data_IF_867416137484
#
_entry.id   IF_867416137484
#
_cell.length_a   1.000
_cell.length_b   1.000
_cell.length_c   1.000
_cell.angle_alpha   90.00
_cell.angle_beta   90.00
_cell.angle_gamma   90.00
#
_symmetry.space_group_name_H-M   'P 1'
#
loop_
_entity.id
_entity.type
_entity.pdbx_description
1 polymer ?
#
# COMPACT_ATOMS: atom_id res chain seq x y z
N UNK A 1 17.92 22.29 23.09
CA UNK A 1 17.06 21.72 22.10
C UNK A 1 17.45 20.74 20.96
N UNK A 2 16.88 19.22 21.15
CA UNK A 2 17.01 19.02 19.76
C UNK A 2 16.78 18.94 18.73
N UNK A 3 17.22 19.23 18.01
CA UNK A 3 17.21 19.88 16.17
C UNK A 3 15.94 18.04 15.56
N UNK A 4 14.64 18.62 15.26
CA UNK A 4 14.05 17.50 14.38
C UNK A 4 15.02 17.20 13.41
N UNK A 5 15.17 15.96 13.52
CA UNK A 5 15.75 15.51 12.12
C UNK A 5 14.73 16.23 11.44
N UNK A 6 15.52 16.41 9.63
CA UNK A 6 14.55 16.52 9.00
C UNK A 6 14.08 15.26 8.26
N UNK A 7 12.30 15.25 8.03
CA UNK A 7 11.81 14.45 7.61
C UNK A 7 12.34 14.04 6.15
N UNK A 8 12.37 12.16 6.15
CA UNK A 8 12.66 12.13 4.98
C UNK A 8 12.07 11.31 4.12
N UNK A 9 11.73 11.71 3.22
CA UNK A 9 11.01 10.62 2.53
C UNK A 9 11.11 9.61 2.47
N UNK A 10 10.22 8.50 3.04
CA UNK A 10 9.80 6.86 3.08
C UNK A 10 10.47 6.43 4.99
N UNK A 11 10.63 6.96 5.40
CA UNK A 11 10.70 7.03 7.06
C UNK A 11 9.38 7.22 7.39
N UNK A 12 8.74 7.53 7.18
CA UNK A 12 7.33 7.34 7.92
C UNK A 12 6.72 5.79 7.17
N UNK A 13 7.21 4.98 6.38
CA UNK A 13 6.64 4.05 5.54
C UNK A 13 6.82 2.86 6.67
N UNK A 14 5.62 2.19 6.49
CA UNK A 14 5.16 1.27 7.87
C UNK A 14 5.64 -0.09 6.95
N UNK A 15 4.87 -0.22 5.64
CA UNK A 15 5.19 -1.46 5.26
C UNK A 15 4.73 -1.35 3.91
N UNK A 16 5.22 -1.78 2.45
CA UNK A 16 5.45 -1.56 1.67
C UNK A 16 5.02 -3.09 0.77
N UNK A 17 4.04 -3.17 -0.38
CA UNK A 17 3.84 -4.08 -1.21
C UNK A 17 4.42 -4.20 -2.35
N UNK A 18 6.05 -4.97 -2.47
CA UNK A 18 6.72 -4.76 -3.22
C UNK A 18 6.43 -5.71 -4.44
N UNK A 19 5.62 -6.27 -4.37
CA UNK A 19 5.20 -6.90 -5.18
C UNK A 19 3.94 -6.47 -6.61
N UNK A 20 3.88 -5.34 -5.91
CA UNK A 20 2.36 -4.74 -6.98
C UNK A 20 2.86 -4.09 -7.97
N UNK A 21 3.71 -3.46 -7.96
CA UNK A 21 4.57 -2.89 -9.32
C UNK A 21 4.51 -3.92 -10.26
N UNK A 22 5.06 -5.24 -9.97
CA UNK A 22 5.50 -6.35 -10.47
C UNK A 22 4.36 -7.40 -11.39
N UNK A 23 3.10 -7.03 -10.24
CA UNK A 23 1.69 -8.32 -10.64
C UNK A 23 0.77 -6.78 -11.51
N UNK A 24 0.93 -6.03 -11.14
CA UNK A 24 -0.12 -4.86 -11.47
C UNK A 24 0.55 -3.95 -12.19
N UNK A 25 -0.58 -3.01 -13.58
CA UNK A 25 -0.33 -2.21 -13.90
C UNK A 25 -1.14 -1.16 -13.16
N UNK A 26 -0.55 -0.29 -12.39
CA UNK A 26 -0.90 0.62 -11.31
C UNK A 26 -1.27 1.66 -12.38
N UNK A 27 -2.82 2.54 -12.86
CA UNK A 27 -2.85 3.39 -13.33
C UNK A 27 -3.53 4.73 -12.26
N UNK A 28 -4.02 4.74 -11.27
CA UNK A 28 -4.05 5.93 -10.70
C UNK A 28 -4.19 5.16 -8.78
N UNK A 29 -3.92 5.88 -8.60
CA UNK A 29 -3.15 6.33 -6.67
C UNK A 29 -4.19 6.88 -6.08
N UNK A 30 -4.85 6.44 -4.80
CA UNK A 30 -5.11 7.40 -4.03
C UNK A 30 -4.77 7.39 -2.72
N UNK A 31 -4.93 7.91 -1.75
CA UNK A 31 -4.50 8.36 -0.26
C UNK A 31 -5.83 7.87 0.24
N UNK A 32 -6.05 7.22 1.28
CA UNK A 32 -7.25 6.99 2.97
C UNK A 32 -6.77 6.42 3.49
N UNK A 33 -7.44 6.94 4.58
CA UNK A 33 -7.47 6.92 6.26
C UNK A 33 -7.54 5.50 6.19
N UNK A 34 -7.47 4.63 7.50
CA UNK A 34 -8.05 3.74 8.05
C UNK A 34 -8.43 3.79 9.69
N UNK A 35 -9.79 3.24 9.39
CA UNK A 35 -10.50 3.23 10.95
C UNK A 35 -10.12 1.72 11.66
N UNK A 36 -9.18 2.10 12.58
CA UNK A 36 -7.86 1.23 13.67
C UNK A 36 -8.86 0.79 15.02
N UNK A 37 -8.85 0.39 14.92
CA UNK A 37 -8.30 -0.81 16.70
C UNK A 37 -7.15 -0.12 17.49
N UNK A 38 -7.27 0.20 19.30
CA UNK A 38 -6.26 0.75 19.67
C UNK A 38 -5.10 -0.19 19.41
N UNK A 39 -4.93 -1.44 19.82
CA UNK A 39 -4.49 -2.27 19.33
C UNK A 39 -3.33 -2.57 18.24
N UNK A 40 -4.54 -2.51 17.00
CA UNK A 40 -3.89 -1.78 15.76
C UNK A 40 -2.72 -0.76 15.26
N UNK A 41 -3.48 0.19 16.10
CA UNK A 41 -2.11 1.21 16.14
C UNK A 41 -0.76 1.23 16.92
N UNK A 42 -1.05 0.11 18.02
CA UNK A 42 0.36 0.26 18.29
C UNK A 42 0.87 -1.09 17.69
N UNK A 43 0.27 -2.04 17.17
CA UNK A 43 0.93 -2.79 16.34
C UNK A 43 1.57 -2.05 14.83
N UNK A 44 1.05 -1.13 14.59
CA UNK A 44 1.26 -0.57 13.59
C UNK A 44 2.85 0.45 14.11
N UNK A 45 2.59 1.12 15.42
CA UNK A 45 3.89 1.73 15.81
C UNK A 45 4.91 1.16 15.92
N UNK A 46 4.76 -0.50 16.14
CA UNK A 46 5.69 -1.31 16.36
C UNK A 46 6.36 -1.75 14.95
N UNK A 47 6.33 -1.50 14.15
CA UNK A 47 6.29 -1.67 13.06
C UNK A 47 5.60 -3.85 12.57
N UNK A 48 4.74 -3.63 13.09
CA UNK A 48 4.35 -5.12 13.12
C UNK A 48 3.27 -5.38 12.27
N UNK A 49 3.05 -4.99 11.09
CA UNK A 49 1.68 -4.36 10.10
C UNK A 49 2.53 -5.34 8.83
N UNK A 50 1.69 -6.01 8.34
CA UNK A 50 2.22 -6.95 6.89
C UNK A 50 0.81 -6.41 6.05
N UNK A 51 1.15 -5.88 5.07
CA UNK A 51 0.50 -5.43 3.64
C UNK A 51 0.12 -6.97 2.82
N UNK A 52 0.81 -7.80 2.54
CA UNK A 52 0.94 -8.96 1.45
C UNK A 52 0.40 -8.59 0.75
N UNK A 53 -0.61 -9.63 0.35
CA UNK A 53 -1.65 -9.39 -1.00
C UNK A 53 -2.98 -8.51 -0.88
N UNK A 54 -2.77 -7.81 0.18
CA UNK A 54 -3.75 -6.96 0.58
C UNK A 54 -4.94 -6.58 -0.52
N UNK A 55 -5.63 -6.04 -0.68
CA UNK A 55 -7.03 -5.43 -1.82
C UNK A 55 -7.95 -5.26 -1.20
N UNK A 56 -8.16 -3.48 -1.66
CA UNK A 56 -9.66 -3.31 -1.63
C UNK A 56 -10.96 -3.87 -2.35
N UNK A 57 -11.58 -4.01 -1.24
CA UNK A 57 -13.66 -4.59 -1.53
C UNK A 57 -14.34 -3.06 -1.75
N UNK A 58 -15.41 -2.46 -2.63
CA UNK A 58 -15.86 -2.04 -2.05
C UNK A 58 -17.38 -2.54 -2.01
N UNK A 59 -17.94 -2.41 -0.93
CA UNK A 59 -19.30 -2.78 -0.79
C UNK A 59 -20.54 -1.52 0.54
N UNK A 60 -21.41 -1.62 -0.03
CA UNK A 60 -22.44 -0.62 0.55
C UNK A 60 -22.28 0.51 0.37
N UNK A 61 -21.40 1.00 -0.73
CA UNK A 61 -21.18 2.36 -0.51
C UNK A 61 -19.77 2.89 -0.02
N UNK A 62 -19.10 1.65 0.24
CA UNK A 62 -17.97 2.13 0.94
C UNK A 62 -16.81 1.05 0.95
N UNK A 63 -15.16 1.53 1.31
CA UNK A 63 -14.05 0.47 0.34
C UNK A 63 -13.31 -0.39 1.78
N UNK A 64 -12.85 -1.28 1.78
CA UNK A 64 -12.62 -2.17 3.14
C UNK A 64 -11.36 -2.93 2.17
N UNK A 65 -10.17 -2.88 3.50
CA UNK A 65 -8.95 -3.43 2.75
C UNK A 65 -8.74 -4.78 3.57
N UNK A 66 -8.80 -5.56 2.66
CA UNK A 66 -8.81 -7.47 2.75
C UNK A 66 -7.31 -7.78 3.18
N UNK A 67 -6.85 -9.07 3.64
CA UNK A 67 -5.66 -9.50 3.21
C UNK A 67 -4.38 -9.01 3.95
N UNK A 68 -4.57 -8.08 4.72
CA UNK A 68 -3.63 -6.95 5.36
C UNK A 68 -3.32 -7.76 6.59
N UNK A 69 -2.51 -8.02 7.58
CA UNK A 69 -2.12 -8.46 8.64
C UNK A 69 -1.47 -7.66 9.56
N UNK A 70 -1.92 -7.43 10.85
CA UNK A 70 -1.48 -6.98 11.81
C UNK A 70 -1.48 -7.64 13.29
N UNK A 71 0.11 -7.61 13.35
CA UNK A 71 0.15 -8.71 14.78
C UNK A 71 -0.05 -8.15 16.00
N UNK A 72 -0.45 -8.52 16.65
CA UNK A 72 -1.09 -8.18 18.31
C UNK A 72 0.22 -8.22 18.95
N UNK A 73 0.51 -7.15 19.55
CA UNK A 73 1.71 -7.10 20.49
C UNK A 73 0.88 -8.51 21.72
N UNK A 74 2.18 -8.50 22.53
CA UNK A 74 2.05 -9.72 23.88
C UNK A 74 1.70 -9.17 24.81
N UNK A 75 1.60 -7.59 24.61
CA UNK A 75 0.63 -6.70 25.65
C UNK A 75 -0.43 -6.16 25.60
N UNK A 76 -1.19 -7.22 23.93
CA UNK A 76 -2.48 -6.09 24.28
C UNK A 76 -3.41 -6.79 25.30
N UNK A 77 -4.57 -6.12 26.17
CA UNK A 77 -5.41 -6.64 26.83
C UNK A 77 -5.94 -7.95 26.80
N UNK A 78 -6.01 -8.86 27.56
CA UNK A 78 -6.80 -10.38 27.78
C UNK A 78 -8.58 -9.92 27.35
N UNK A 79 -8.86 -9.01 27.83
CA UNK A 79 -10.30 -8.21 27.26
C UNK A 79 -10.29 -7.96 25.66
N UNK A 80 -9.52 -8.01 25.04
CA UNK A 80 -9.45 -7.32 23.87
C UNK A 80 -9.26 -8.20 22.93
N UNK A 81 -10.55 -8.78 21.73
CA UNK A 81 -10.59 -9.84 21.17
C UNK A 81 -9.21 -8.91 19.50
N UNK A 82 -7.93 -9.76 19.63
CA UNK A 82 -7.41 -9.21 18.59
C UNK A 82 -7.27 -10.40 17.31
N UNK A 83 -8.14 -9.37 16.31
CA UNK A 83 -8.30 -10.71 14.94
C UNK A 83 -6.73 -10.13 13.48
N UNK A 84 -5.96 -10.53 13.90
CA UNK A 84 -4.67 -10.02 12.80
C UNK A 84 -5.58 -9.60 11.31
N UNK A 85 -6.66 -10.48 10.96
CA UNK A 85 -6.63 -10.41 9.40
C UNK A 85 -8.01 -9.53 9.15
N UNK A 86 -8.52 -8.47 10.24
CA UNK A 86 -9.96 -8.05 10.29
C UNK A 86 -10.19 -7.30 9.36
N UNK A 87 -10.70 -7.21 8.48
CA UNK A 87 -11.11 -6.33 7.00
C UNK A 87 -11.38 -5.40 7.91
N UNK A 88 -10.98 -3.80 7.26
CA UNK A 88 -10.50 -2.39 7.95
C UNK A 88 -11.16 -1.81 7.29
N UNK A 89 -12.39 -0.60 7.43
CA UNK A 89 -13.14 0.43 6.76
C UNK A 89 -11.60 1.64 6.08
N UNK A 90 -12.17 1.77 5.20
CA UNK A 90 -11.29 2.86 4.23
C UNK A 90 -11.73 4.13 4.98
N UNK A 91 -11.10 5.08 5.10
CA UNK A 91 -12.17 6.46 5.04
C UNK A 91 -11.41 7.37 3.59
N UNK A 92 -12.36 7.56 3.03
CA UNK A 92 -12.41 7.82 1.28
C UNK A 92 -13.50 8.89 1.54
N UNK A 93 -13.23 10.54 0.32
CA UNK A 93 -14.26 11.27 0.58
C UNK A 93 -15.06 10.67 -0.65
N UNK A 94 -15.87 11.16 -0.69
CA UNK A 94 -17.68 10.67 -1.77
C UNK A 94 -16.76 10.36 -3.31
N UNK A 95 -16.12 11.23 -2.98
CA UNK A 95 -15.71 11.94 -4.83
C UNK A 95 -15.01 10.61 -5.47
N UNK A 96 -13.92 10.12 -4.22
CA UNK A 96 -13.15 9.28 -4.68
C UNK A 96 -13.50 7.51 -4.41
N UNK A 97 -14.51 7.54 -3.50
CA UNK A 97 -15.51 6.62 -3.62
C UNK A 97 -16.43 6.53 -4.88
N UNK A 98 -16.84 6.97 -5.66
CA UNK A 98 -17.81 7.16 -6.71
C UNK A 98 -16.60 7.01 -7.75
N UNK A 99 -15.30 7.62 -7.85
CA UNK A 99 -14.55 6.76 -9.30
C UNK A 99 -13.82 5.62 -8.58
N UNK A 100 -13.50 5.10 -7.40
CA UNK A 100 -13.31 3.58 -7.29
C UNK A 100 -14.47 2.62 -8.13
N UNK A 101 -15.67 2.92 -7.32
CA UNK A 101 -16.59 2.40 -7.42
C UNK A 101 -17.09 1.85 -9.26
N UNK A 102 -16.60 3.33 -10.42
CA UNK A 102 -16.57 3.16 -11.35
C UNK A 102 -15.51 2.64 -12.10
N UNK A 103 -14.50 2.59 -11.38
CA UNK A 103 -13.32 1.67 -12.08
C UNK A 103 -13.38 0.78 -12.07
N UNK A 104 -13.87 -0.16 -10.79
CA UNK A 104 -13.98 -1.49 -10.83
C UNK A 104 -15.47 -1.78 -11.52
N UNK A 105 -16.60 -1.39 -11.23
CA UNK A 105 -17.60 -1.99 -11.68
C UNK A 105 -17.89 -2.08 -13.08
N UNK A 106 -17.51 -0.54 -13.71
CA UNK A 106 -17.22 0.04 -15.68
C UNK A 106 -16.26 -0.56 -16.63
N UNK A 107 -15.26 -0.66 -15.43
CA UNK A 107 -13.70 -0.47 -16.45
C UNK A 107 -12.98 -2.10 -15.68
N UNK A 108 -13.46 -2.75 -14.76
CA UNK A 108 -12.67 -4.20 -14.69
C UNK A 108 -11.65 -3.91 -13.86
N UNK A 109 -11.48 -3.00 -13.60
CA UNK A 109 -9.89 -2.89 -12.57
C UNK A 109 -9.96 -3.14 -11.43
N UNK A 110 -9.19 -3.92 -10.69
CA UNK A 110 -9.16 -3.87 -8.83
C UNK A 110 -8.36 -3.27 -8.10
N UNK A 111 -8.50 -2.98 -7.18
CA UNK A 111 -7.83 -2.17 -6.22
C UNK A 111 -6.95 -2.47 -5.07
N UNK A 112 -5.73 -2.73 -5.21
CA UNK A 112 -4.80 -2.98 -4.02
C UNK A 112 -4.57 -2.04 -3.30
N UNK A 113 -3.90 -3.06 -2.13
CA UNK A 113 -2.94 -1.68 -1.08
C UNK A 113 -1.58 -1.40 -1.54
N UNK A 114 -1.06 -0.46 -1.89
CA UNK A 114 0.22 -0.09 -2.45
C UNK A 114 0.96 0.00 -0.58
N UNK A 115 1.24 0.92 0.35
CA UNK A 115 1.83 0.85 1.20
C UNK A 115 1.11 1.42 2.77
N UNK A 116 1.10 0.94 3.99
CA UNK A 116 1.21 1.31 4.71
C UNK A 116 1.95 2.84 5.37
N UNK A 117 1.68 3.75 5.79
CA UNK A 117 2.86 5.27 6.17
C UNK A 117 2.44 6.16 7.18
N UNK A 118 2.87 6.71 7.96
CA UNK A 118 2.05 7.65 9.05
C UNK A 118 2.18 8.94 8.01
N UNK A 119 1.01 9.75 8.50
CA UNK A 119 1.00 10.89 8.07
C UNK A 119 0.63 12.04 9.27
N UNK A 120 1.20 12.77 9.57
CA UNK A 120 1.73 13.12 11.20
C UNK A 120 1.14 12.08 12.31
N UNK A 121 -0.04 12.39 13.15
CA UNK A 121 -0.52 11.30 13.75
C UNK A 121 -1.00 10.07 13.10
N UNK A 122 -1.46 10.36 11.76
CA UNK A 122 -2.26 9.07 11.31
C UNK A 122 -2.15 8.44 10.23
N UNK A 123 -2.53 7.20 10.81
CA UNK A 123 -2.05 5.98 9.50
C UNK A 123 -2.26 6.43 8.59
N UNK A 124 -2.27 6.26 7.50
CA UNK A 124 -2.99 5.76 5.97
C UNK A 124 -1.99 4.66 4.83
N UNK A 125 -3.05 4.90 4.29
CA UNK A 125 -2.81 3.75 3.18
C UNK A 125 -2.41 4.47 1.79
N UNK A 126 -1.94 3.90 1.16
CA UNK A 126 -2.01 4.22 -0.37
C UNK A 126 -2.50 3.07 -0.91
N UNK A 127 -3.29 3.43 -1.96
CA UNK A 127 -4.28 2.12 -2.89
C UNK A 127 -3.97 2.77 -4.30
N UNK A 128 -3.74 1.56 -4.77
CA UNK A 128 -3.68 1.40 -6.62
C UNK A 128 -4.67 1.07 -7.40
N UNK A 129 -5.24 1.45 -8.14
CA UNK A 129 -5.93 1.10 -9.36
C UNK A 129 -5.41 0.48 -10.34
N UNK A 130 -5.63 -0.60 -10.39
CA UNK A 130 -4.89 -1.69 -11.17
C UNK A 130 -5.48 -2.37 -11.90
N UNK A 131 -4.81 -2.82 -13.17
CA UNK A 131 -4.88 -3.89 -13.98
C UNK A 131 -3.76 -5.12 -13.46
N UNK A 132 -3.90 -6.57 -13.64
CA UNK A 132 -2.70 -7.74 -13.65
C UNK A 132 -2.65 -7.80 -14.65
N UNK A 133 -1.02 -7.80 -14.98
CA UNK A 133 -0.06 -7.86 -16.09
C UNK A 133 -0.06 -9.19 -16.68
N UNK A 134 -0.07 -9.22 -17.43
CA UNK A 134 0.25 -10.62 -18.61
C UNK A 134 1.39 -10.99 -18.15
N UNK A 135 1.64 -12.26 -18.04
CA UNK A 135 3.32 -13.02 -18.51
C UNK A 135 4.54 -12.23 -19.46
N UNK A 136 3.74 -11.68 -20.54
CA UNK A 136 4.40 -10.78 -21.78
C UNK A 136 5.02 -9.45 -21.09
N UNK A 137 4.00 -9.23 -20.06
CA UNK A 137 3.80 -7.27 -19.77
C UNK A 137 5.34 -7.39 -18.71
N UNK A 138 5.23 -8.47 -18.02
CA UNK A 138 6.14 -8.53 -16.86
C UNK A 138 7.20 -8.61 -17.60
N UNK A 139 7.82 -9.99 -18.45
CA UNK A 139 8.67 -9.81 -19.04
C UNK A 139 9.35 -8.79 -20.14
N UNK A 140 8.57 -7.75 -20.25
CA UNK A 140 8.89 -6.50 -21.05
C UNK A 140 9.75 -5.61 -20.18
N UNK A 141 8.95 -5.43 -18.90
CA UNK A 141 8.82 -4.74 -17.95
C UNK A 141 10.49 -5.37 -17.22
N UNK A 142 10.98 -6.28 -17.56
CA UNK A 142 12.06 -6.73 -16.65
C UNK A 142 12.84 -6.25 -17.98
N UNK A 143 13.04 -6.53 -19.10
CA UNK A 143 13.88 -6.13 -19.80
C UNK A 143 14.35 -5.01 -20.46
N UNK A 144 13.13 -4.37 -20.19
CA UNK A 144 13.03 -2.62 -20.17
C UNK A 144 14.35 -2.27 -18.74
N UNK A 145 14.16 -2.55 -17.64
CA UNK A 145 14.94 -2.46 -16.39
C UNK A 145 16.23 -2.98 -16.67
N UNK A 146 16.99 -4.14 -17.17
CA UNK A 146 17.86 -4.69 -17.45
C UNK A 146 18.75 -3.91 -18.34
N UNK A 147 17.95 -3.23 -19.80
CA UNK A 147 18.42 -2.19 -20.28
C UNK A 147 18.95 -1.03 -19.98
N UNK A 148 18.34 -0.36 -19.33
CA UNK A 148 17.98 0.93 -18.40
C UNK A 148 19.42 0.81 -18.07
N UNK A 149 19.71 -0.43 -17.11
CA UNK A 149 20.65 -0.45 -16.02
C UNK A 149 22.02 -0.76 -16.72
N UNK A 150 22.14 -1.48 -18.22
CA UNK A 150 23.14 -1.45 -18.89
C UNK A 150 23.94 -0.52 -19.45
N UNK A 151 22.77 0.74 -20.05
CA UNK A 151 22.95 2.22 -20.47
C UNK A 151 23.54 2.90 -19.14
N UNK A 152 23.09 3.03 -18.08
CA UNK A 152 23.74 3.36 -16.99
C UNK A 152 25.14 2.91 -16.75
N UNK A 153 25.48 2.03 -17.10
CA UNK A 153 26.74 1.53 -17.08
C UNK A 153 27.70 1.27 -18.16
N UNK A 154 27.26 1.61 -19.35
CA UNK A 154 28.29 1.59 -20.39
C UNK A 154 28.45 3.34 -20.45
N UNK A 155 27.14 4.27 -19.82
CA UNK A 155 27.69 5.89 -19.64
C UNK A 155 28.64 5.97 -19.03
N UNK A 156 28.83 5.37 -17.69
CA UNK A 156 29.92 5.30 -16.53
C UNK A 156 31.19 5.62 -17.33
N UNK A 157 31.36 4.27 -18.21
CA UNK A 157 32.36 4.01 -18.83
C UNK A 157 32.77 5.19 -19.87
N UNK A 158 32.37 5.75 -20.57
CA UNK A 158 32.82 6.65 -21.46
C UNK A 158 32.61 7.90 -20.86
N UNK A 159 32.49 7.91 -19.66
CA UNK A 159 32.88 9.63 -18.71
C UNK A 159 33.97 9.44 -18.22
N UNK A 160 34.87 8.51 -18.22
CA UNK A 160 36.25 8.37 -17.76
C UNK A 160 37.41 9.03 -18.70
#
# INVERSE_FOLDING_TARGET
MTKKKPYKPGSATIAMNKRARHEYSIEEEFEAGLSLQGWEVKSLRAGKANIGDSYVLLRDGEAYLFGANFTPLTVASSHVVCDPTRSRKLLLNQRELDTLYGKVNREGYTVIALSFYWKNAWCKVKIGVARGKKSHDKRSDIKEREWQLDKARIMKHSNR
#
